data_IF_226784673585
#
_entry.id   IF_226784673585
#
_cell.length_a   1.000
_cell.length_b   1.000
_cell.length_c   1.000
_cell.angle_alpha   90.00
_cell.angle_beta   90.00
_cell.angle_gamma   90.00
#
_symmetry.space_group_name_H-M   'P 1'
#
loop_
_entity.id
_entity.type
_entity.pdbx_description
1 polymer ?
#
# COMPACT_ATOMS: atom_id res chain seq x y z
N UNK A 1 29.58 42.60 38.33
CA UNK A 1 29.54 42.08 37.24
C UNK A 1 28.82 40.62 37.38
N UNK A 2 27.68 40.31 36.81
CA UNK A 2 27.21 39.33 37.06
C UNK A 2 27.43 38.35 35.70
N UNK A 3 27.78 37.18 36.10
CA UNK A 3 28.04 36.22 34.51
C UNK A 3 26.44 35.57 34.29
N UNK A 4 25.80 35.97 33.22
CA UNK A 4 24.58 35.44 32.67
C UNK A 4 25.12 34.08 31.99
N UNK A 5 24.67 33.25 32.12
CA UNK A 5 24.80 31.78 31.42
C UNK A 5 23.63 31.67 30.13
N UNK A 6 24.29 31.69 29.04
CA UNK A 6 23.31 31.02 27.97
C UNK A 6 23.02 29.79 27.79
N UNK A 7 22.39 29.18 28.16
CA UNK A 7 21.34 27.98 27.75
C UNK A 7 21.56 27.57 26.75
N UNK A 8 22.23 26.77 25.82
CA UNK A 8 21.88 26.64 24.10
C UNK A 8 20.37 25.97 24.31
N UNK A 9 19.45 26.75 23.33
CA UNK A 9 18.09 25.88 23.38
C UNK A 9 18.05 24.47 22.95
N UNK A 10 17.58 23.75 22.99
CA UNK A 10 17.52 22.19 22.75
C UNK A 10 17.37 22.38 20.85
N UNK A 11 17.96 21.30 19.94
CA UNK A 11 18.35 21.31 18.80
C UNK A 11 16.91 21.20 17.54
N UNK A 12 16.53 22.01 17.00
CA UNK A 12 15.12 22.46 16.14
C UNK A 12 15.09 21.20 15.62
N UNK A 13 13.86 20.12 16.06
CA UNK A 13 13.73 19.15 15.70
C UNK A 13 13.22 19.44 13.77
N UNK A 14 14.32 19.01 13.44
CA UNK A 14 13.92 19.07 11.43
C UNK A 14 11.96 18.51 11.56
N UNK A 15 11.90 19.61 11.15
CA UNK A 15 10.29 19.70 11.03
C UNK A 15 10.78 18.43 9.76
N UNK A 16 9.56 17.38 9.36
CA UNK A 16 9.82 16.54 8.11
C UNK A 16 9.32 17.67 7.38
N UNK A 17 10.39 17.44 6.72
CA UNK A 17 10.04 18.63 5.07
C UNK A 17 9.32 17.65 4.44
N UNK A 18 8.02 18.47 3.78
CA UNK A 18 7.67 18.09 2.55
C UNK A 18 8.60 18.27 1.64
N UNK A 19 9.07 17.71 0.72
CA UNK A 19 10.33 17.71 0.09
C UNK A 19 9.20 18.88 -1.08
N UNK A 20 10.21 20.01 -1.40
CA UNK A 20 9.85 21.04 -2.18
C UNK A 20 8.72 20.61 -3.37
N UNK A 21 7.75 20.77 -4.09
CA UNK A 21 6.78 20.69 -4.93
C UNK A 21 7.94 20.80 -6.16
N UNK A 22 7.54 19.61 -7.04
CA UNK A 22 8.47 19.62 -8.19
C UNK A 22 7.73 20.50 -8.97
N UNK A 23 8.24 20.97 -10.37
CA UNK A 23 7.44 21.57 -11.67
C UNK A 23 6.65 20.53 -12.18
N UNK A 24 4.75 20.53 -12.10
CA UNK A 24 4.23 19.98 -13.01
C UNK A 24 3.22 20.56 -13.82
N UNK A 25 2.71 19.90 -14.94
CA UNK A 25 1.13 20.12 -15.54
C UNK A 25 0.57 19.19 -15.76
N UNK A 26 -0.80 19.50 -16.12
CA UNK A 26 -2.14 18.68 -16.00
C UNK A 26 -1.25 17.67 -16.83
N UNK A 27 -1.01 17.61 -17.44
CA UNK A 27 -0.65 16.23 -18.92
C UNK A 27 0.53 15.14 -18.41
N UNK A 28 1.22 15.33 -17.25
CA UNK A 28 1.74 14.78 -16.13
C UNK A 28 0.63 13.54 -15.88
N UNK A 29 -0.75 13.93 -15.71
CA UNK A 29 -1.52 12.91 -15.30
C UNK A 29 -1.46 11.55 -16.71
N UNK A 30 -1.51 11.86 -17.91
CA UNK A 30 -1.64 10.87 -19.08
C UNK A 30 -0.65 9.43 -18.64
N UNK A 31 1.05 9.70 -18.50
CA UNK A 31 1.77 9.33 -17.80
C UNK A 31 1.61 8.38 -16.62
N UNK A 32 1.11 8.91 -15.29
CA UNK A 32 1.14 8.35 -14.51
C UNK A 32 -0.40 7.60 -14.28
N UNK A 33 -1.31 7.99 -14.95
CA UNK A 33 -2.62 7.07 -15.56
C UNK A 33 -2.27 6.22 -16.23
N UNK A 34 -1.17 5.86 -17.25
CA UNK A 34 -0.60 4.75 -17.96
C UNK A 34 0.49 3.81 -16.98
N UNK A 35 1.40 4.31 -16.22
CA UNK A 35 1.80 3.66 -14.78
C UNK A 35 0.70 2.74 -14.23
N UNK A 36 0.06 4.01 -13.56
CA UNK A 36 -0.74 3.16 -12.56
C UNK A 36 -2.02 2.40 -13.26
N UNK A 37 -2.43 2.75 -14.44
CA UNK A 37 -3.27 1.50 -14.87
C UNK A 37 -2.55 0.45 -15.77
N UNK A 38 -1.45 0.63 -15.85
CA UNK A 38 -0.99 -0.97 -16.32
C UNK A 38 -0.92 -1.59 -15.08
N UNK A 39 -0.93 -1.42 -13.61
CA UNK A 39 -1.24 -2.41 -12.82
C UNK A 39 -2.98 -3.54 -12.93
N UNK A 40 -3.62 -2.88 -13.55
CA UNK A 40 -5.32 -3.19 -13.71
C UNK A 40 -4.84 -4.51 -15.08
N UNK A 41 -3.85 -4.44 -15.49
CA UNK A 41 -3.54 -5.47 -16.87
C UNK A 41 -2.43 -6.35 -16.09
N UNK A 42 -1.79 -6.23 -15.55
CA UNK A 42 -0.60 -7.13 -14.71
C UNK A 42 -1.17 -8.33 -14.04
N UNK A 43 -1.98 -7.46 -12.78
CA UNK A 43 -2.56 -8.17 -11.53
C UNK A 43 -4.06 -8.54 -11.73
N UNK A 44 -4.85 -7.78 -12.09
CA UNK A 44 -6.55 -7.94 -12.72
C UNK A 44 -6.69 -9.00 -13.53
N UNK A 45 -6.12 -7.93 -14.77
CA UNK A 45 -6.52 -9.32 -16.19
C UNK A 45 -5.38 -10.33 -16.35
N UNK A 46 -4.04 -10.67 -15.35
CA UNK A 46 -2.91 -11.20 -15.79
C UNK A 46 -2.70 -11.23 -17.25
N UNK A 47 -2.51 -10.23 -17.93
CA UNK A 47 -1.77 -9.71 -19.14
C UNK A 47 -0.38 -8.90 -19.08
N UNK A 48 0.32 -9.56 -18.95
CA UNK A 48 1.31 -8.89 -19.05
C UNK A 48 2.46 -8.64 -20.12
N UNK A 49 2.08 -8.84 -21.21
CA UNK A 49 2.38 -7.93 -22.76
C UNK A 49 2.06 -6.74 -22.47
N UNK A 50 0.75 -6.82 -22.20
CA UNK A 50 -0.29 -5.68 -22.34
C UNK A 50 0.37 -4.70 -21.18
N UNK A 51 0.57 -5.13 -19.96
CA UNK A 51 0.78 -4.39 -18.98
C UNK A 51 2.49 -4.03 -19.27
N UNK A 52 3.50 -4.55 -19.40
CA UNK A 52 4.37 -4.27 -19.60
C UNK A 52 4.47 -3.41 -20.57
N UNK A 53 3.44 -3.13 -21.97
CA UNK A 53 3.56 -2.18 -23.02
C UNK A 53 3.21 -0.94 -22.29
N UNK A 54 2.13 -0.97 -21.49
CA UNK A 54 1.45 0.11 -20.98
C UNK A 54 2.56 0.87 -19.95
N UNK A 55 3.14 -0.04 -19.48
CA UNK A 55 4.22 0.99 -18.18
C UNK A 55 5.18 1.74 -19.34
N UNK A 56 5.98 1.08 -20.20
CA UNK A 56 7.02 1.36 -21.16
C UNK A 56 6.42 2.80 -21.97
N UNK A 57 4.84 2.85 -22.46
CA UNK A 57 4.19 3.91 -23.07
C UNK A 57 3.67 4.78 -21.72
N UNK A 58 3.95 4.60 -20.38
CA UNK A 58 3.53 5.41 -20.01
C UNK A 58 5.20 6.34 -19.39
N UNK A 59 6.54 5.21 -19.05
CA UNK A 59 7.45 5.72 -19.04
C UNK A 59 7.86 6.37 -20.00
N UNK A 60 7.98 6.34 -21.59
CA UNK A 60 8.02 7.35 -22.71
C UNK A 60 7.43 8.00 -22.71
N UNK A 61 5.93 8.50 -22.39
CA UNK A 61 5.22 9.83 -21.94
C UNK A 61 6.23 10.69 -20.99
N UNK A 62 6.39 9.90 -19.77
CA UNK A 62 7.12 10.55 -18.69
C UNK A 62 8.16 11.70 -19.63
N UNK A 63 9.10 10.93 -19.70
CA UNK A 63 10.14 10.86 -20.54
C UNK A 63 10.01 12.68 -21.57
N UNK A 64 9.17 12.15 -22.34
CA UNK A 64 9.07 13.32 -23.68
C UNK A 64 8.08 14.81 -22.17
N UNK A 65 7.31 14.45 -21.83
CA UNK A 65 7.30 15.38 -20.44
C UNK A 65 8.14 16.06 -19.68
N UNK A 66 9.12 15.42 -19.37
CA UNK A 66 10.22 15.82 -18.88
C UNK A 66 11.11 16.32 -19.80
N UNK A 67 11.30 15.91 -20.67
CA UNK A 67 11.72 16.53 -21.94
C UNK A 67 11.35 18.04 -22.28
N UNK A 68 10.09 18.12 -22.66
CA UNK A 68 9.47 19.30 -22.86
C UNK A 68 9.81 20.27 -21.48
N UNK A 69 10.38 20.00 -20.64
CA UNK A 69 10.49 21.43 -19.72
C UNK A 69 8.93 21.42 -18.61
N UNK A 70 8.12 20.83 -18.73
CA UNK A 70 6.48 20.70 -18.43
C UNK A 70 6.29 20.22 -16.73
N UNK A 71 7.34 19.13 -17.05
CA UNK A 71 7.31 18.36 -16.14
C UNK A 71 8.85 18.35 -15.05
N UNK A 72 9.36 18.19 -14.30
CA UNK A 72 10.66 17.81 -13.49
C UNK A 72 10.80 16.75 -13.01
N UNK A 73 11.16 15.42 -13.09
CA UNK A 73 11.70 14.39 -12.95
C UNK A 73 10.23 13.31 -12.53
N UNK A 74 9.36 13.42 -13.71
CA UNK A 74 8.28 12.45 -13.58
C UNK A 74 8.43 11.10 -13.84
N UNK A 75 9.58 11.09 -15.07
CA UNK A 75 10.10 9.69 -15.04
C UNK A 75 10.65 9.25 -13.96
N UNK A 76 12.03 9.56 -13.27
CA UNK A 76 12.45 9.06 -12.56
C UNK A 76 11.47 7.97 -11.32
N UNK A 77 10.50 9.00 -10.30
CA UNK A 77 9.55 8.71 -9.91
C UNK A 77 8.47 7.69 -10.16
N UNK A 78 7.81 7.94 -11.66
CA UNK A 78 7.16 6.47 -12.11
C UNK A 78 7.84 5.78 -12.38
N UNK A 79 9.58 5.44 -12.97
CA UNK A 79 10.40 4.43 -12.85
C UNK A 79 10.19 3.50 -11.64
N UNK A 80 10.25 4.29 -10.92
CA UNK A 80 10.15 3.67 -9.12
C UNK A 80 9.09 2.73 -8.77
N UNK A 81 7.91 3.47 -9.06
CA UNK A 81 6.67 2.61 -9.16
C UNK A 81 6.70 1.70 -10.31
N UNK A 82 6.52 1.46 -11.50
CA UNK A 82 6.67 0.78 -12.26
C UNK A 82 7.73 -0.56 -11.98
N UNK A 83 9.13 0.05 -11.74
CA UNK A 83 9.93 -1.22 -11.12
C UNK A 83 9.48 -1.70 -9.85
N UNK A 84 8.60 -1.13 -9.22
CA UNK A 84 7.82 -2.11 -7.95
C UNK A 84 7.04 -3.20 -8.93
N UNK A 85 5.88 -2.63 -9.71
CA UNK A 85 5.42 -3.04 -10.03
C UNK A 85 5.29 -4.69 -11.48
N UNK A 86 6.99 -4.58 -11.49
CA UNK A 86 7.46 -5.76 -12.33
C UNK A 86 8.14 -6.42 -11.53
N UNK A 87 8.88 -6.10 -10.51
CA UNK A 87 8.78 -6.87 -9.64
C UNK A 87 7.86 -8.33 -9.22
N UNK A 88 7.03 -7.30 -8.87
CA UNK A 88 5.87 -8.16 -8.21
C UNK A 88 5.50 -8.80 -8.98
N UNK A 89 4.95 -8.91 -10.65
CA UNK A 89 4.69 -9.39 -11.69
C UNK A 89 5.30 -10.56 -12.19
N UNK A 90 6.59 -10.65 -11.21
CA UNK A 90 7.49 -11.67 -11.42
C UNK A 90 7.26 -13.09 -10.90
N UNK A 91 6.08 -13.00 -9.89
CA UNK A 91 5.75 -14.45 -9.46
C UNK A 91 4.02 -14.29 -9.40
N UNK A 92 3.18 -15.26 -9.23
CA UNK A 92 1.90 -15.17 -8.69
C UNK A 92 1.70 -14.46 -7.47
N UNK A 93 0.42 -13.95 -7.06
CA UNK A 93 -0.10 -13.22 -5.68
C UNK A 93 -0.66 -13.96 -4.83
N UNK A 94 -1.13 -15.33 -5.33
CA UNK A 94 -2.17 -16.38 -5.32
C UNK A 94 -1.60 -16.48 -3.67
N UNK A 95 -1.87 -16.46 -2.25
CA UNK A 95 -1.43 -16.85 -1.63
C UNK A 95 -0.79 -18.57 -1.81
N UNK A 96 0.09 -18.89 -0.76
CA UNK A 96 0.55 -20.44 -0.58
C UNK A 96 1.26 -20.39 0.19
N UNK A 97 0.86 -21.19 1.29
CA UNK A 97 1.43 -21.26 2.37
C UNK A 97 2.43 -22.56 2.34
N UNK A 98 3.13 -23.40 1.40
CA UNK A 98 4.52 -24.13 1.51
C UNK A 98 5.26 -23.10 1.90
N UNK A 99 6.82 -23.94 2.44
CA UNK A 99 7.71 -23.21 2.81
C UNK A 99 8.01 -22.22 1.51
N UNK A 100 8.30 -23.21 0.50
CA UNK A 100 9.09 -22.58 -0.61
C UNK A 100 7.68 -21.05 -1.10
N UNK A 101 6.46 -21.46 -0.95
CA UNK A 101 5.59 -20.10 -1.45
C UNK A 101 5.85 -18.93 -0.48
N UNK A 102 5.99 -19.29 0.73
CA UNK A 102 6.37 -18.27 1.48
C UNK A 102 7.65 -17.53 1.59
N UNK A 103 8.56 -18.12 1.38
CA UNK A 103 10.01 -17.55 0.95
C UNK A 103 9.98 -16.84 -0.21
N UNK A 104 9.28 -16.98 -1.40
CA UNK A 104 9.04 -16.59 -2.63
C UNK A 104 8.78 -15.42 -2.46
N UNK A 105 7.48 -15.70 -2.18
CA UNK A 105 6.56 -14.17 -1.51
C UNK A 105 7.06 -13.54 -1.10
N UNK A 106 8.59 -13.65 0.09
CA UNK A 106 8.89 -12.95 0.62
C UNK A 106 9.87 -11.89 0.15
N UNK A 107 10.30 -12.63 -0.87
CA UNK A 107 11.66 -12.59 -1.57
C UNK A 107 10.90 -11.23 -2.65
N UNK A 108 10.13 -11.50 -3.21
CA UNK A 108 9.47 -10.41 -4.41
C UNK A 108 8.90 -9.53 -3.81
N UNK A 109 7.94 -9.33 -2.38
CA UNK A 109 7.40 -8.74 -1.58
C UNK A 109 8.69 -8.14 -1.58
N UNK A 110 9.72 -8.46 -0.68
CA UNK A 110 10.64 -7.89 -0.28
C UNK A 110 11.49 -6.50 -1.22
N UNK A 111 11.75 -7.47 -2.48
CA UNK A 111 12.33 -6.77 -3.55
C UNK A 111 11.56 -5.60 -4.05
N UNK A 112 10.04 -5.92 -4.30
CA UNK A 112 9.24 -4.40 -4.67
C UNK A 112 9.66 -3.52 -3.62
N UNK A 113 9.77 -3.33 -2.47
CA UNK A 113 9.99 -2.28 -1.52
C UNK A 113 11.43 -1.93 -1.73
N UNK A 114 12.05 -2.59 -1.35
CA UNK A 114 13.88 -2.57 -1.02
C UNK A 114 14.67 -2.09 -2.29
N UNK A 115 13.87 -2.27 -3.81
CA UNK A 115 14.76 -2.21 -4.70
C UNK A 115 14.52 -0.25 -5.52
N UNK A 116 13.03 0.03 -5.28
CA UNK A 116 13.00 1.14 -5.38
C UNK A 116 13.33 2.23 -4.39
N UNK A 117 13.29 1.62 -3.37
CA UNK A 117 13.80 2.23 -2.08
C UNK A 117 15.36 2.60 -2.43
N UNK A 118 16.39 1.77 -2.67
CA UNK A 118 17.27 1.55 -2.96
C UNK A 118 17.94 2.30 -3.90
N UNK A 119 17.50 2.52 -5.45
CA UNK A 119 17.26 3.23 -6.26
C UNK A 119 17.04 4.59 -5.81
N UNK A 120 15.86 5.01 -5.16
CA UNK A 120 15.99 6.51 -4.64
C UNK A 120 16.93 6.94 -3.96
N UNK A 121 17.67 5.92 -3.10
CA UNK A 121 18.28 6.60 -1.99
C UNK A 121 19.89 6.78 -2.65
N UNK A 122 20.31 5.75 -3.04
CA UNK A 122 21.70 5.41 -3.70
C UNK A 122 22.13 6.19 -5.74
N UNK A 123 21.13 5.88 -6.00
CA UNK A 123 20.96 5.84 -7.77
C UNK A 123 20.70 7.36 -7.41
N UNK A 124 19.32 8.04 -7.19
CA UNK A 124 18.76 9.23 -7.03
C UNK A 124 19.11 10.33 -6.06
N UNK A 125 19.90 9.80 -5.20
CA UNK A 125 20.81 9.98 -4.11
C UNK A 125 19.36 10.83 -3.44
N UNK A 126 18.37 10.51 -3.19
CA UNK A 126 16.96 11.20 -2.81
C UNK A 126 16.41 10.75 -1.40
N UNK A 127 15.74 11.19 -0.67
CA UNK A 127 14.98 10.30 0.86
C UNK A 127 13.77 10.92 0.55
N UNK A 128 13.12 10.45 -0.32
CA UNK A 128 11.53 10.77 -0.74
C UNK A 128 10.87 9.50 -0.08
N UNK A 129 11.49 8.63 -0.03
CA UNK A 129 11.01 7.41 0.42
C UNK A 129 11.26 7.45 1.65
N UNK A 130 10.43 7.47 2.70
CA UNK A 130 10.73 7.17 4.30
C UNK A 130 9.57 6.79 4.85
N UNK A 131 9.75 6.13 6.43
CA UNK A 131 9.19 5.45 6.98
C UNK A 131 8.41 5.99 8.37
N UNK A 132 7.91 7.07 8.37
CA UNK A 132 7.92 7.62 9.90
C UNK A 132 6.93 6.73 10.53
N UNK A 133 7.23 6.22 11.19
CA UNK A 133 6.55 5.45 12.36
C UNK A 133 6.16 5.72 13.25
N UNK A 134 6.89 6.79 13.94
CA UNK A 134 6.27 7.44 15.30
C UNK A 134 6.11 9.23 15.20
N UNK A 135 5.13 9.72 15.11
CA UNK A 135 5.18 11.12 15.22
C UNK A 135 4.96 12.00 17.00
N UNK A 136 5.38 11.19 17.74
CA UNK A 136 5.21 11.50 19.23
C UNK A 136 4.68 11.90 19.86
N UNK A 137 3.07 11.81 19.10
CA UNK A 137 1.89 12.57 19.71
C UNK A 137 1.00 11.32 19.79
N UNK A 138 0.08 11.59 21.42
CA UNK A 138 -0.73 10.29 21.68
C UNK A 138 -1.61 10.68 20.98
N UNK A 139 -2.12 9.84 20.53
CA UNK A 139 -3.49 9.55 20.17
C UNK A 139 -4.95 10.09 20.07
N UNK A 140 -5.69 10.76 19.86
CA UNK A 140 -6.64 11.47 20.27
C UNK A 140 -8.23 11.08 20.02
N UNK A 141 -8.85 11.34 20.57
CA UNK A 141 -10.26 10.15 20.75
C UNK A 141 -10.79 9.84 19.80
N UNK A 142 -11.11 11.01 18.42
CA UNK A 142 -11.10 10.76 17.30
C UNK A 142 -11.03 9.36 16.66
N UNK A 143 -9.60 9.81 16.79
CA UNK A 143 -8.79 8.07 16.28
C UNK A 143 -8.76 7.07 17.01
N UNK A 144 -9.41 6.85 18.14
CA UNK A 144 -10.14 5.95 18.80
C UNK A 144 -11.09 5.34 18.67
N UNK A 145 -11.68 6.45 18.29
CA UNK A 145 -13.09 6.32 18.10
C UNK A 145 -13.56 5.61 16.30
N UNK A 146 -12.76 6.04 15.52
CA UNK A 146 -12.34 5.51 14.21
C UNK A 146 -11.66 4.16 14.05
N UNK A 147 -10.24 3.98 15.05
CA UNK A 147 -10.24 2.34 15.03
C UNK A 147 -11.52 1.51 15.73
N UNK A 148 -12.32 2.27 16.38
CA UNK A 148 -13.48 1.01 16.74
C UNK A 148 -14.27 1.07 16.10
N UNK A 149 -14.73 2.14 15.13
CA UNK A 149 -15.53 1.54 14.03
C UNK A 149 -15.11 1.10 12.89
N UNK A 150 -14.00 1.23 12.40
CA UNK A 150 -13.24 0.64 11.26
C UNK A 150 -13.31 -0.99 11.80
N UNK A 151 -13.23 -1.39 12.63
CA UNK A 151 -12.34 -2.67 13.29
C UNK A 151 -14.21 -3.26 13.34
N UNK A 152 -14.83 -2.99 13.34
CA UNK A 152 -16.57 -3.31 13.85
C UNK A 152 -17.46 -2.97 12.09
N UNK A 153 -16.84 -2.52 11.47
CA UNK A 153 -17.24 -2.33 10.38
C UNK A 153 -16.34 -3.41 9.58
N UNK A 154 -15.42 -3.68 10.08
CA UNK A 154 -14.87 -4.94 8.92
C UNK A 154 -15.51 -6.12 9.60
N UNK A 155 -15.62 -6.34 11.23
CA UNK A 155 -16.33 -7.41 11.47
C UNK A 155 -17.38 -7.54 10.80
N UNK A 156 -18.11 -6.75 10.53
CA UNK A 156 -19.84 -7.18 10.12
C UNK A 156 -19.94 -7.00 8.64
N UNK A 157 -18.60 -6.47 7.79
CA UNK A 157 -18.75 -6.38 6.49
C UNK A 157 -18.38 -7.36 5.46
N UNK A 158 -16.83 -7.91 6.32
CA UNK A 158 -15.86 -8.99 5.72
C UNK A 158 -16.63 -10.29 6.05
N UNK A 159 -16.96 -10.79 6.80
CA UNK A 159 -17.59 -12.46 6.92
C UNK A 159 -18.81 -12.22 5.93
N UNK A 160 -19.45 -11.25 5.74
CA UNK A 160 -20.41 -11.18 4.72
C UNK A 160 -20.10 -11.23 3.48
N UNK A 161 -19.04 -10.70 3.36
CA UNK A 161 -18.38 -10.21 1.70
C UNK A 161 -17.79 -11.88 1.59
N UNK A 162 -16.93 -12.45 2.67
CA UNK A 162 -15.66 -13.45 2.06
C UNK A 162 -16.81 -14.89 1.61
N UNK A 163 -18.02 -15.30 2.46
CA UNK A 163 -18.68 -16.37 2.72
C UNK A 163 -19.54 -16.37 1.33
N UNK A 164 -20.41 -15.02 1.24
CA UNK A 164 -21.23 -14.91 0.80
C UNK A 164 -21.25 -14.68 -1.17
N UNK A 165 -19.69 -14.60 -1.55
CA UNK A 165 -19.20 -14.74 -2.93
C UNK A 165 -18.23 -15.18 -2.82
N UNK A 166 -17.89 -16.37 -1.93
CA UNK A 166 -17.31 -17.62 -1.97
C UNK A 166 -15.51 -17.10 -1.89
N UNK A 167 -15.39 -16.07 -1.84
CA UNK A 167 -13.64 -15.16 -2.46
C UNK A 167 -12.71 -16.17 -1.58
N UNK A 168 -13.49 -16.54 0.20
CA UNK A 168 -12.08 -17.40 1.11
C UNK A 168 -11.90 -18.56 0.03
N UNK A 169 -11.97 -18.85 -0.44
CA UNK A 169 -11.58 -20.18 -1.20
C UNK A 169 -10.35 -20.01 -2.37
N UNK A 170 -10.12 -18.39 -2.65
CA UNK A 170 -9.10 -17.57 -3.16
C UNK A 170 -7.71 -18.22 -2.31
N UNK A 171 -7.85 -18.34 -0.67
CA UNK A 171 -6.76 -18.76 -0.13
C UNK A 171 -6.70 -19.90 -0.10
N UNK A 172 -5.68 -20.75 0.54
CA UNK A 172 -5.55 -22.03 0.71
C UNK A 172 -6.40 -22.36 1.64
N UNK A 173 -7.00 -23.41 1.72
CA UNK A 173 -7.73 -24.46 3.22
C UNK A 173 -6.44 -24.21 4.39
N UNK A 174 -7.32 -23.88 5.53
CA UNK A 174 -6.19 -23.41 6.72
C UNK A 174 -7.16 -24.35 7.07
N UNK A 175 -6.83 -25.54 8.04
CA UNK A 175 -7.58 -26.46 9.28
C UNK A 175 -6.23 -26.66 10.53
N UNK A 176 -4.98 -26.45 9.78
CA UNK A 176 -4.06 -27.34 10.69
C UNK A 176 -3.53 -26.20 11.51
N UNK A 177 -3.07 -26.04 12.50
CA UNK A 177 -2.27 -25.18 13.68
C UNK A 177 -0.90 -24.48 12.92
N UNK A 178 -0.61 -25.37 12.10
CA UNK A 178 0.91 -24.93 11.37
C UNK A 178 0.53 -23.82 10.15
N UNK A 179 -0.48 -24.34 9.37
CA UNK A 179 -1.08 -23.86 8.33
C UNK A 179 -1.94 -22.22 8.99
N UNK A 180 -2.60 -22.34 9.99
CA UNK A 180 -2.92 -21.36 10.70
C UNK A 180 -1.65 -20.37 11.01
N UNK A 181 -0.90 -20.50 11.27
CA UNK A 181 -0.05 -19.52 11.58
C UNK A 181 0.86 -19.07 10.65
N UNK A 182 0.72 -19.58 9.72
CA UNK A 182 1.78 -19.55 8.12
C UNK A 182 1.23 -18.33 7.76
N UNK A 183 -1.08 -18.64 7.63
CA UNK A 183 -1.85 -17.39 7.32
C UNK A 183 -1.14 -16.14 8.37
N UNK A 184 -1.44 -16.42 9.45
CA UNK A 184 -1.26 -15.04 10.25
C UNK A 184 0.06 -14.32 10.12
N UNK A 185 1.59 -14.93 10.15
CA UNK A 185 2.20 -14.57 9.36
C UNK A 185 2.27 -13.78 8.23
N UNK A 186 1.81 -14.40 6.78
CA UNK A 186 1.40 -13.58 5.90
C UNK A 186 0.41 -12.48 5.37
N UNK A 187 -0.50 -12.74 6.40
CA UNK A 187 -1.57 -11.64 6.60
C UNK A 187 -0.82 -10.46 7.52
N UNK A 188 -0.31 -10.24 8.55
CA UNK A 188 0.49 -9.25 9.02
C UNK A 188 1.92 -8.84 8.14
N UNK A 189 2.93 -9.90 7.31
CA UNK A 189 3.68 -9.03 6.43
C UNK A 189 3.29 -8.54 5.16
N UNK A 190 1.76 -9.09 4.66
CA UNK A 190 1.06 -8.06 3.62
C UNK A 190 0.81 -6.95 3.91
N UNK A 191 0.14 -6.85 4.84
CA UNK A 191 -0.70 -5.75 6.29
C UNK A 191 0.59 -4.46 6.14
N UNK A 192 1.56 -5.16 6.59
CA UNK A 192 3.10 -4.18 7.07
C UNK A 192 3.75 -3.84 5.17
N UNK A 193 3.85 -4.90 4.79
CA UNK A 193 4.29 -4.24 3.03
C UNK A 193 3.28 -3.22 2.12
N UNK A 194 2.06 -3.44 2.46
CA UNK A 194 1.15 -2.49 1.88
C UNK A 194 1.32 -1.43 2.29
N UNK A 195 1.59 -0.78 3.36
CA UNK A 195 1.69 0.62 3.99
C UNK A 195 3.27 0.95 3.43
N UNK A 196 4.19 -0.16 3.21
CA UNK A 196 5.75 0.60 2.73
C UNK A 196 5.76 0.82 1.20
N UNK A 197 4.77 0.09 0.51
CA UNK A 197 5.01 0.24 -1.30
C UNK A 197 3.38 1.45 -1.13
N UNK A 198 2.37 1.11 -1.11
CA UNK A 198 1.16 1.75 -1.53
C UNK A 198 1.20 2.94 -0.72
N UNK A 199 1.75 3.19 0.05
CA UNK A 199 1.76 4.83 0.80
C UNK A 199 3.05 5.36 0.84
N UNK A 200 4.23 4.33 1.45
CA UNK A 200 5.30 4.98 1.88
C UNK A 200 6.36 5.31 0.58
N UNK A 201 5.62 4.82 -0.40
CA UNK A 201 6.54 4.54 -2.04
C UNK A 201 5.46 5.37 -2.62
N UNK A 202 4.47 4.46 -3.42
CA UNK A 202 3.74 4.87 -4.39
C UNK A 202 2.73 6.57 -4.20
N UNK A 203 1.93 6.47 -3.36
CA UNK A 203 1.43 7.71 -2.88
C UNK A 203 2.05 8.80 -2.14
N UNK A 204 3.52 8.89 -2.31
CA UNK A 204 4.58 9.49 -1.71
C UNK A 204 5.29 9.99 -2.50
N UNK A 205 5.71 9.11 -3.75
CA UNK A 205 6.40 9.80 -5.10
C UNK A 205 4.93 10.21 -5.81
N UNK A 206 3.63 9.48 -5.96
CA UNK A 206 2.86 10.60 -6.77
C UNK A 206 2.37 12.02 -6.30
N UNK A 207 2.63 12.22 -5.08
CA UNK A 207 2.35 13.57 -4.21
C UNK A 207 3.47 14.54 -4.55
N UNK A 208 4.05 14.07 -5.36
CA UNK A 208 5.65 15.03 -5.33
C UNK A 208 4.76 15.85 -6.93
N UNK A 209 3.90 15.63 -7.67
CA UNK A 209 3.48 15.79 -8.86
C UNK A 209 2.03 16.59 -8.68
N UNK A 210 1.36 15.74 -7.66
CA UNK A 210 -0.36 15.79 -7.88
C UNK A 210 -1.13 16.52 -6.54
N UNK A 211 -1.78 17.15 -7.02
CA UNK A 211 -2.43 16.99 -5.41
C UNK A 211 -3.28 15.88 -4.83
N UNK A 212 -3.05 15.85 -3.78
CA UNK A 212 -3.66 14.73 -3.02
C UNK A 212 -4.39 13.94 -3.20
N UNK A 213 -5.85 14.17 -3.80
CA UNK A 213 -6.70 13.18 -4.54
C UNK A 213 -6.48 12.58 -5.64
N UNK A 214 -5.71 12.96 -6.23
CA UNK A 214 -5.31 12.73 -7.92
C UNK A 214 -3.88 11.45 -7.58
N UNK A 215 -3.28 11.83 -6.49
CA UNK A 215 -2.08 10.73 -6.18
C UNK A 215 -2.89 10.00 -5.34
N UNK A 216 -4.19 9.68 -4.28
CA UNK A 216 -4.68 8.52 -3.96
C UNK A 216 -5.83 7.87 -4.52
N UNK A 217 -6.00 8.35 -5.88
CA UNK A 217 -6.88 8.03 -6.66
C UNK A 217 -6.04 6.91 -7.76
N UNK A 218 -4.98 7.75 -7.93
CA UNK A 218 -3.77 6.83 -8.95
C UNK A 218 -2.80 5.86 -7.97
N UNK A 219 -2.55 5.82 -6.67
CA UNK A 219 -2.37 4.64 -5.78
C UNK A 219 -3.45 3.77 -5.44
N UNK A 220 -4.39 3.98 -5.73
CA UNK A 220 -6.01 3.33 -4.99
C UNK A 220 -5.83 2.01 -6.63
N UNK A 221 -5.58 2.76 -7.76
CA UNK A 221 -5.90 2.00 -9.05
C UNK A 221 -4.67 0.77 -8.51
N UNK A 222 -3.66 0.84 -8.49
CA UNK A 222 -2.42 -0.08 -8.24
C UNK A 222 -3.03 -1.02 -6.90
N UNK A 223 -3.54 -0.58 -5.97
CA UNK A 223 -3.48 -0.94 -4.55
C UNK A 223 -4.59 -2.43 -4.55
N UNK A 224 -5.51 -1.63 -5.62
CA UNK A 224 -7.14 -2.38 -5.88
C UNK A 224 -6.46 -3.53 -6.66
N UNK A 225 -5.78 -3.42 -7.81
CA UNK A 225 -5.16 -4.57 -8.81
C UNK A 225 -4.63 -5.85 -7.94
N UNK A 226 -3.49 -5.09 -7.16
CA UNK A 226 -2.93 -6.16 -6.38
C UNK A 226 -3.57 -7.07 -5.71
N UNK A 227 -4.83 -6.30 -5.31
CA UNK A 227 -5.66 -7.21 -3.62
C UNK A 227 -6.41 -8.17 -4.71
N UNK A 228 -6.92 -7.33 -5.91
CA UNK A 228 -7.57 -8.59 -7.06
C UNK A 228 -7.02 -9.82 -7.22
N UNK A 229 -5.31 -9.61 -7.19
CA UNK A 229 -4.71 -10.72 -7.40
C UNK A 229 -4.84 -11.67 -6.41
N UNK A 230 -4.26 -10.95 -5.23
CA UNK A 230 -4.35 -11.77 -3.69
C UNK A 230 -5.55 -12.28 -3.67
N UNK A 231 -6.30 -11.89 -3.68
CA UNK A 231 -7.51 -12.61 -3.54
C UNK A 231 -8.98 -12.12 -3.50
N UNK A 232 -9.27 -10.76 -3.78
CA UNK A 232 -9.99 -10.17 -3.11
C UNK A 232 -10.66 -9.71 -4.41
N UNK A 233 -11.94 -10.43 -4.88
CA UNK A 233 -12.66 -10.26 -5.68
C UNK A 233 -13.82 -10.70 -6.52
N UNK A 234 -14.32 -10.65 -6.85
CA UNK A 234 -16.20 -10.55 -7.05
C UNK A 234 -16.48 -8.76 -6.74
N UNK A 235 -18.03 -8.76 -5.75
CA UNK A 235 -17.64 -7.33 -5.60
C UNK A 235 -16.38 -6.63 -4.42
N UNK A 236 -15.52 -7.36 -3.89
CA UNK A 236 -14.17 -6.97 -3.77
C UNK A 236 -14.13 -5.39 -3.54
N UNK A 237 -13.79 -4.91 -5.24
CA UNK A 237 -13.76 -3.32 -5.63
C UNK A 237 -14.84 -2.45 -4.27
N UNK A 238 -15.84 -2.98 -4.49
CA UNK A 238 -16.56 -1.87 -3.61
C UNK A 238 -16.05 -1.89 -1.91
N UNK A 239 -15.34 -2.29 -1.32
CA UNK A 239 -14.46 -2.70 -0.41
C UNK A 239 -13.03 -1.82 -0.07
N UNK A 240 -12.51 -2.48 -1.28
CA UNK A 240 -10.83 -2.01 -1.05
C UNK A 240 -10.59 -0.78 -1.46
N UNK A 241 -11.28 -0.47 -2.51
CA UNK A 241 -11.42 0.94 -3.45
C UNK A 241 -11.71 1.88 -2.07
N UNK A 242 -13.02 2.18 -1.52
CA UNK A 242 -13.02 2.84 0.08
C UNK A 242 -11.87 3.02 1.18
N UNK A 243 -11.43 1.46 0.74
CA UNK A 243 -10.31 1.36 1.71
C UNK A 243 -8.58 2.07 1.92
N UNK A 244 -8.60 1.63 1.17
CA UNK A 244 -7.69 2.85 -0.09
C UNK A 244 -7.62 3.89 0.03
N UNK A 245 -8.60 4.52 -0.10
CA UNK A 245 -9.10 6.03 -0.56
C UNK A 245 -8.73 6.62 0.91
N UNK A 246 -9.41 6.30 1.89
CA UNK A 246 -9.37 6.35 3.76
C UNK A 246 -7.85 6.49 4.32
N UNK A 247 -7.07 4.85 3.77
CA UNK A 247 -5.79 4.45 3.92
C UNK A 247 -4.43 6.09 3.77
N UNK A 248 -4.32 6.30 2.38
CA UNK A 248 -3.58 7.54 2.19
C UNK A 248 -4.28 8.83 2.36
N UNK A 249 -5.57 8.80 2.98
CA UNK A 249 -6.34 10.45 3.31
C UNK A 249 -5.52 10.34 5.08
N UNK A 250 -5.98 9.05 5.36
CA UNK A 250 -5.32 9.25 7.00
C UNK A 250 -4.12 9.47 7.28
N UNK A 251 -3.68 8.96 5.97
CA UNK A 251 -1.62 9.10 6.39
C UNK A 251 -1.53 10.49 5.97
N UNK A 252 -2.38 11.14 5.00
CA UNK A 252 -1.97 12.79 4.48
C UNK A 252 -2.36 13.31 6.19
N UNK A 253 -3.54 13.30 7.04
CA UNK A 253 -3.85 13.89 8.31
C UNK A 253 -2.79 13.41 9.27
N UNK A 254 -2.57 11.96 9.17
CA UNK A 254 -1.96 12.18 10.79
C UNK A 254 0.02 11.85 10.46
N UNK A 255 0.01 12.14 9.39
CA UNK A 255 1.25 12.05 9.16
C UNK A 255 2.54 10.42 9.62
N UNK A 256 1.57 9.12 10.09
CA UNK A 256 1.98 8.50 11.06
C UNK A 256 1.70 7.07 10.38
N UNK A 257 3.37 6.67 10.18
CA UNK A 257 2.60 5.23 9.67
C UNK A 257 2.43 4.40 10.56
N UNK A 258 2.68 4.40 11.66
CA UNK A 258 2.33 3.83 13.21
C UNK A 258 0.46 3.26 13.08
N UNK A 259 -0.26 4.83 13.16
CA UNK A 259 -1.59 5.03 12.54
C UNK A 259 -2.21 4.29 11.74
N UNK A 260 -1.87 4.34 10.88
CA UNK A 260 -2.44 4.06 9.48
C UNK A 260 -2.40 1.87 9.46
N UNK A 261 -0.77 2.39 10.00
CA UNK A 261 -0.39 0.60 9.93
C UNK A 261 -1.51 -0.01 11.15
N UNK A 262 -1.86 0.63 12.39
CA UNK A 262 -3.01 -0.10 13.27
C UNK A 262 -4.22 -0.03 12.17
N UNK A 263 -4.82 0.44 11.80
CA UNK A 263 -5.75 0.92 11.14
C UNK A 263 -5.71 -0.83 10.34
N UNK A 264 -4.99 -0.60 9.71
CA UNK A 264 -4.81 -2.21 8.75
C UNK A 264 -4.63 -3.23 9.04
N UNK A 265 -3.83 -3.06 10.43
CA UNK A 265 -3.40 -4.46 11.05
C UNK A 265 -4.52 -5.45 11.86
N UNK A 266 -5.67 -4.05 12.32
CA UNK A 266 -6.93 -4.77 12.86
C UNK A 266 -8.04 -5.22 11.85
N UNK A 267 -8.10 -3.86 10.36
CA UNK A 267 -8.58 -5.01 9.25
C UNK A 267 -8.24 -6.39 9.07
N UNK A 268 -7.12 -7.02 8.87
CA UNK A 268 -5.96 -7.77 8.67
C UNK A 268 -6.48 -8.98 9.87
N UNK A 269 -6.49 -8.36 11.12
CA UNK A 269 -6.89 -9.60 11.95
C UNK A 269 -8.53 -10.05 11.85
N UNK A 270 -9.46 -9.40 11.50
CA UNK A 270 -10.61 -9.42 10.91
C UNK A 270 -10.47 -10.41 9.93
N UNK A 271 -9.71 -10.02 8.28
CA UNK A 271 -9.74 -11.24 7.44
C UNK A 271 -9.43 -12.59 7.52
N UNK A 272 -8.49 -12.52 8.85
CA UNK A 272 -7.59 -13.68 9.31
C UNK A 272 -8.65 -14.57 9.83
N UNK A 273 -9.57 -13.91 10.64
CA UNK A 273 -10.39 -14.50 11.72
C UNK A 273 -11.67 -15.10 10.75
N UNK A 274 -12.03 -14.39 9.88
CA UNK A 274 -13.07 -14.61 9.23
C UNK A 274 -12.57 -16.10 8.28
N UNK A 275 -11.11 -15.58 7.45
CA UNK A 275 -10.52 -16.86 6.29
C UNK A 275 -10.84 -18.58 7.47
N UNK A 276 -9.93 -18.13 8.64
CA UNK A 276 -9.78 -19.59 9.55
C UNK A 276 -11.48 -19.79 9.77
N UNK A 277 -11.98 -18.89 10.04
CA UNK A 277 -14.09 -19.25 10.56
C UNK A 277 -14.22 -20.05 9.09
N UNK A 278 -14.21 -19.82 7.78
CA UNK A 278 -14.56 -20.31 6.70
C UNK A 278 -14.55 -21.76 6.67
N UNK A 279 -13.07 -21.73 7.57
CA UNK A 279 -12.37 -23.13 6.67
C UNK A 279 -12.80 -24.20 7.80
N UNK A 280 -13.28 -23.51 9.21
CA UNK A 280 -13.04 -24.49 10.49
C UNK A 280 -14.11 -24.35 11.21
N UNK A 281 -15.23 -23.43 11.36
CA UNK A 281 -16.10 -22.50 11.79
C UNK A 281 -15.70 -22.19 13.17
N UNK A 282 -14.59 -21.98 13.38
CA UNK A 282 -14.23 -20.89 14.92
C UNK A 282 -13.10 -20.04 14.24
N UNK A 283 -13.34 -19.32 15.28
CA UNK A 283 -13.36 -18.54 15.85
C UNK A 283 -15.65 -18.26 15.65
N UNK A 284 -16.78 -18.41 16.31
CA UNK A 284 -18.12 -18.61 15.91
C UNK A 284 -18.20 -16.80 16.63
N UNK A 285 -17.61 -15.92 16.12
CA UNK A 285 -17.87 -14.81 16.36
C UNK A 285 -18.40 -13.41 15.89
N UNK A 286 -18.70 -13.97 14.42
CA UNK A 286 -19.53 -13.23 13.39
C UNK A 286 -20.84 -13.43 13.25
N UNK A 287 -21.72 -12.51 13.43
CA UNK A 287 -23.18 -12.36 13.59
C UNK A 287 -23.83 -12.49 11.88
N UNK A 288 -22.94 -12.51 11.16
CA UNK A 288 -23.60 -11.96 9.54
C UNK A 288 -22.85 -13.06 8.78
N UNK A 289 -22.48 -14.36 9.27
CA UNK A 289 -22.07 -15.36 8.65
C UNK A 289 -23.16 -16.59 8.37
N UNK A 290 -23.73 -16.57 6.97
CA UNK A 290 -24.27 -17.49 6.39
C UNK A 290 -24.67 -18.62 6.76
#
# INVERSE_FOLDING_TARGET
>A
MPRTNEDPGPPGRAAASDAPALRTHPIALIPAVLVCGAAVLLFGFLLPIAGYAMLAAGLLAAWLCDRSGRTERLLADLALIAVGQVVISTASMKADLSDAGMVRFAVVLGLAVLVPFLISRFVYRERTIRFPWRTGRRWNRTQWLYLIFVTLAGWLILPFYFITSGVYQNWPTVTEPDEIGRLLVGVIAVGTWDELFFICTVFVLLRRHFPTWQANLLQTIVFVSFLWELGYQSWGPLLTIPFALIQGYTFKLTKSLGYVFTVHMLFDAVVFAVIVYAHTGWPPIFLLAP
#
